data_IF_325810603652
#
_entry.id   IF_325810603652
#
_cell.length_a   1.000
_cell.length_b   1.000
_cell.length_c   1.000
_cell.angle_alpha   90.00
_cell.angle_beta   90.00
_cell.angle_gamma   90.00
#
_symmetry.space_group_name_H-M   'P 1'
#
loop_
_entity.id
_entity.type
_entity.pdbx_description
1 polymer ?
#
# COMPACT_ATOMS: atom_id res chain seq x y z
N UNK A 1 -10.00 8.03 -34.95
CA UNK A 1 -8.61 7.03 -35.59
C UNK A 1 -7.40 6.91 -34.80
N UNK A 2 -6.99 7.81 -33.99
CA UNK A 2 -6.16 7.83 -32.72
C UNK A 2 -6.89 7.06 -31.64
N UNK A 3 -7.82 6.59 -31.27
CA UNK A 3 -8.50 5.96 -30.28
C UNK A 3 -7.97 4.35 -30.14
N UNK A 4 -8.43 3.77 -31.23
CA UNK A 4 -8.01 2.74 -31.31
C UNK A 4 -6.44 1.88 -31.45
N UNK A 5 -5.78 3.30 -31.57
CA UNK A 5 -4.25 3.01 -32.07
C UNK A 5 -3.74 3.26 -30.47
N UNK A 6 -3.94 3.26 -29.80
CA UNK A 6 -4.12 4.00 -28.57
C UNK A 6 -4.21 2.95 -27.34
N UNK A 7 -5.68 2.59 -28.28
CA UNK A 7 -6.30 1.12 -26.76
C UNK A 7 -5.31 -0.01 -27.32
N UNK A 8 -4.40 -0.04 -28.68
CA UNK A 8 -4.06 -1.54 -28.96
C UNK A 8 -2.71 -1.28 -27.99
N UNK A 9 -2.13 -0.38 -28.44
CA UNK A 9 -1.00 -0.11 -27.41
C UNK A 9 -0.61 -0.33 -25.77
N UNK A 10 -2.17 0.48 -25.49
CA UNK A 10 -2.36 0.15 -24.22
C UNK A 10 -2.32 -1.48 -23.60
N UNK A 11 -3.54 -2.32 -24.58
CA UNK A 11 -3.09 -3.65 -24.53
C UNK A 11 -2.14 -4.46 -24.68
N UNK A 12 -1.18 -4.11 -25.32
CA UNK A 12 0.26 -4.46 -25.69
C UNK A 12 1.23 -4.06 -24.72
N UNK A 13 1.31 -3.66 -23.75
CA UNK A 13 1.88 -3.24 -22.66
C UNK A 13 1.33 -3.81 -21.41
N UNK A 14 0.15 -4.37 -21.45
CA UNK A 14 -0.41 -5.30 -20.59
C UNK A 14 -0.41 -7.13 -20.97
N UNK A 15 0.35 -6.89 -22.02
CA UNK A 15 0.14 -8.23 -22.14
C UNK A 15 1.94 -8.69 -22.48
N UNK A 16 2.26 -7.58 -22.35
CA UNK A 16 4.19 -7.69 -21.62
C UNK A 16 4.43 -7.67 -20.12
N UNK A 17 3.36 -7.76 -19.42
CA UNK A 17 3.08 -7.90 -17.54
C UNK A 17 4.10 -7.09 -16.89
N UNK A 18 4.52 -5.99 -17.74
CA UNK A 18 5.57 -5.21 -16.67
C UNK A 18 4.86 -4.08 -15.77
N UNK A 19 3.52 -3.64 -15.79
CA UNK A 19 2.83 -2.63 -15.38
C UNK A 19 1.59 -2.72 -15.65
N UNK A 20 0.20 -2.05 -14.56
CA UNK A 20 -0.88 -1.85 -14.40
C UNK A 20 -1.20 -0.73 -15.50
N UNK A 21 -2.03 -0.76 -16.60
CA UNK A 21 -2.49 0.88 -17.28
C UNK A 21 -4.15 1.16 -16.70
N UNK A 22 -3.76 2.40 -17.06
CA UNK A 22 -5.38 2.62 -16.66
C UNK A 22 -6.44 2.64 -17.62
N UNK A 23 -7.58 2.05 -16.75
CA UNK A 23 -8.88 1.89 -17.66
C UNK A 23 -8.74 0.67 -18.08
N UNK A 24 -7.51 -0.49 -17.92
CA UNK A 24 -7.33 -2.00 -18.20
C UNK A 24 -8.27 -3.09 -17.00
N UNK A 25 -8.12 -3.60 -16.64
CA UNK A 25 -8.34 -5.06 -15.90
C UNK A 25 -7.65 -5.12 -14.55
N UNK A 26 -6.18 -4.76 -15.10
CA UNK A 26 -5.08 -4.90 -14.56
C UNK A 26 -5.15 -3.77 -13.45
N UNK A 27 -5.72 -2.78 -13.85
CA UNK A 27 -5.65 -1.54 -12.74
C UNK A 27 -6.80 -1.79 -12.01
N UNK A 28 -7.95 -2.42 -12.12
CA UNK A 28 -9.13 -2.60 -11.04
C UNK A 28 -8.81 -3.00 -10.05
N UNK A 29 -9.66 -3.00 -8.68
CA UNK A 29 -9.36 -3.17 -7.45
C UNK A 29 -9.84 -5.11 -7.50
N UNK A 30 -8.94 -5.45 -6.72
CA UNK A 30 -9.63 -7.10 -6.55
C UNK A 30 -11.18 -7.05 -6.02
N UNK A 31 -12.13 -7.51 -6.56
CA UNK A 31 -13.34 -7.74 -6.65
C UNK A 31 -13.94 -8.00 -5.04
N UNK A 32 -12.84 -8.83 -4.63
CA UNK A 32 -13.31 -9.02 -2.82
C UNK A 32 -12.44 -7.64 -2.03
N UNK A 33 -12.06 -6.74 -2.66
CA UNK A 33 -11.41 -5.90 -1.19
C UNK A 33 -12.95 -4.90 -1.46
N UNK A 34 -13.08 -4.92 -0.47
CA UNK A 34 -14.55 -3.79 0.22
C UNK A 34 -14.01 -2.15 0.22
N UNK A 35 -14.56 -1.10 -0.34
CA UNK A 35 -14.13 0.10 -0.06
C UNK A 35 -14.90 0.56 0.32
N UNK A 36 -15.15 1.85 1.46
CA UNK A 36 -16.04 2.22 1.64
C UNK A 36 -16.46 3.61 1.39
N UNK A 37 -17.26 4.21 1.76
CA UNK A 37 -17.76 5.85 0.80
C UNK A 37 -16.82 6.78 1.78
N UNK A 38 -16.23 6.24 2.71
CA UNK A 38 -15.39 7.27 3.52
C UNK A 38 -13.81 7.26 3.11
N UNK A 39 -13.37 5.88 2.55
CA UNK A 39 -12.05 5.40 1.71
C UNK A 39 -11.17 6.33 0.89
N UNK A 40 -10.38 6.59 0.94
CA UNK A 40 -9.37 7.32 -0.11
C UNK A 40 -9.24 6.56 -1.16
N UNK A 41 -9.19 6.22 -2.45
CA UNK A 41 -8.82 6.01 -3.32
C UNK A 41 -8.03 6.68 -4.16
N UNK A 42 -6.74 6.17 -4.15
CA UNK A 42 -5.11 7.14 -4.43
C UNK A 42 -4.65 6.07 -5.97
N UNK A 43 -4.66 7.13 -6.84
CA UNK A 43 -4.07 6.48 -7.84
C UNK A 43 -2.57 6.84 -8.04
N UNK A 44 -1.33 5.83 -8.23
CA UNK A 44 -0.31 6.43 -8.36
C UNK A 44 0.49 5.63 -9.09
N UNK A 45 1.73 6.37 -9.79
CA UNK A 45 2.42 6.12 -11.19
C UNK A 45 3.84 5.60 -10.46
N UNK A 46 4.23 5.01 -9.19
CA UNK A 46 5.32 4.42 -8.68
C UNK A 46 5.28 3.95 -7.55
N UNK A 47 6.56 3.40 -7.36
CA UNK A 47 6.38 2.32 -6.23
C UNK A 47 5.83 2.79 -5.27
N UNK A 48 6.45 4.02 -4.53
CA UNK A 48 6.11 4.61 -3.34
C UNK A 48 4.64 5.06 -3.40
N UNK A 49 3.44 5.05 -2.67
CA UNK A 49 2.44 5.86 -2.19
C UNK A 49 2.67 7.22 -2.00
N UNK A 50 3.43 8.14 -2.00
CA UNK A 50 3.90 8.81 -1.36
C UNK A 50 4.44 10.34 -2.69
N UNK A 51 5.36 9.21 -3.94
CA UNK A 51 5.37 9.88 -4.63
C UNK A 51 4.50 10.68 -5.73
N UNK A 52 4.37 11.71 -6.03
CA UNK A 52 3.40 12.73 -6.45
C UNK A 52 2.24 12.00 -6.52
N UNK A 53 1.88 12.15 -5.34
CA UNK A 53 0.34 11.70 -5.27
C UNK A 53 -0.33 12.83 -3.66
N UNK A 54 -1.37 13.08 -3.30
CA UNK A 54 -1.97 13.27 -2.30
C UNK A 54 -2.24 13.09 -0.83
N UNK A 55 -1.20 11.66 -0.50
CA UNK A 55 -1.47 10.84 0.51
C UNK A 55 -0.89 11.26 1.42
N UNK A 56 0.48 12.24 1.59
CA UNK A 56 1.13 12.90 2.36
C UNK A 56 -0.13 14.14 3.37
N UNK A 57 -0.11 15.24 2.18
CA UNK A 57 -1.12 16.28 2.38
C UNK A 57 -2.41 15.78 3.17
N UNK A 58 -3.56 14.60 2.82
CA UNK A 58 -4.24 13.71 3.38
C UNK A 58 -3.74 13.23 4.83
N UNK A 59 -2.74 12.57 4.89
CA UNK A 59 -2.55 12.55 6.58
C UNK A 59 -2.09 13.34 7.27
N UNK A 60 -1.24 14.92 6.56
CA UNK A 60 -1.18 15.61 7.65
C UNK A 60 -2.20 16.44 8.16
N UNK A 61 -3.47 16.64 6.67
CA UNK A 61 -4.52 17.60 7.17
C UNK A 61 -5.17 16.51 8.53
N UNK A 62 -5.46 15.39 8.26
CA UNK A 62 -5.91 14.58 9.46
C UNK A 62 -5.51 14.15 10.53
N UNK A 63 -4.47 14.51 10.87
CA UNK A 63 -3.30 14.88 12.15
C UNK A 63 -2.60 12.86 12.11
N UNK A 64 -2.94 12.63 11.23
CA UNK A 64 -2.26 11.28 11.51
C UNK A 64 -0.68 11.25 11.67
N UNK A 65 0.01 10.44 12.60
CA UNK A 65 0.79 10.51 12.96
C UNK A 65 1.52 8.82 12.80
N UNK A 66 0.27 8.07 12.48
CA UNK A 66 0.92 6.59 12.48
C UNK A 66 0.26 6.01 11.60
N UNK A 67 1.04 5.18 10.30
CA UNK A 67 0.26 4.41 9.29
C UNK A 67 0.78 3.12 9.18
N UNK A 68 -0.42 2.46 9.00
CA UNK A 68 -0.18 0.66 8.86
C UNK A 68 -0.16 0.51 7.43
N UNK A 69 0.61 -0.26 7.00
CA UNK A 69 1.12 -0.76 5.71
C UNK A 69 0.85 -2.17 5.03
N UNK A 70 -0.28 -2.36 4.41
CA UNK A 70 -0.36 -3.63 3.66
C UNK A 70 -0.31 -4.08 2.62
N UNK A 71 -0.80 -5.14 2.10
CA UNK A 71 -0.81 -5.13 0.52
C UNK A 71 0.31 -5.96 -0.40
N UNK A 72 0.78 -5.45 -1.42
CA UNK A 72 1.69 -6.34 -2.37
C UNK A 72 1.97 -5.35 -3.54
N UNK A 73 3.45 -5.70 -3.85
CA UNK A 73 4.52 -6.89 -3.18
C UNK A 73 5.60 -6.07 -2.20
N UNK A 74 5.67 -7.37 -1.28
CA UNK A 74 6.32 -6.53 -0.20
C UNK A 74 7.88 -6.02 -0.81
N UNK A 75 8.70 -6.54 -1.91
CA UNK A 75 9.72 -5.85 -1.71
C UNK A 75 9.83 -4.72 -3.00
N UNK A 76 8.85 -4.48 -3.07
CA UNK A 76 8.76 -3.37 -3.94
C UNK A 76 7.60 -2.07 -3.56
N UNK A 77 6.24 -2.39 -3.23
CA UNK A 77 5.16 -0.98 -3.33
C UNK A 77 5.49 -0.65 -1.68
N UNK A 78 4.99 -1.89 -1.54
CA UNK A 78 5.50 -1.71 0.54
C UNK A 78 6.70 -1.23 0.55
N UNK A 79 7.85 -1.82 0.72
CA UNK A 79 9.11 -1.92 1.26
C UNK A 79 9.21 0.06 0.55
N UNK A 80 8.81 0.32 -0.65
CA UNK A 80 8.91 1.67 -1.06
C UNK A 80 8.17 2.97 -0.62
N UNK A 81 7.28 2.31 0.31
CA UNK A 81 6.06 2.97 1.02
C UNK A 81 6.11 3.39 2.38
N UNK A 82 6.91 2.34 2.88
CA UNK A 82 7.37 2.49 4.46
C UNK A 82 8.72 3.27 4.99
N UNK A 83 9.44 2.94 3.49
CA UNK A 83 10.85 3.90 3.63
C UNK A 83 10.34 5.45 3.61
N UNK A 84 9.62 5.69 2.40
CA UNK A 84 8.98 7.35 2.20
C UNK A 84 8.03 7.53 3.56
N UNK A 85 6.96 6.70 4.41
CA UNK A 85 6.45 7.23 5.32
C UNK A 85 7.76 7.35 6.57
N UNK A 86 8.19 6.69 7.08
CA UNK A 86 9.29 6.55 7.67
C UNK A 86 10.43 8.15 7.43
N UNK A 87 10.70 8.45 6.73
CA UNK A 87 11.45 9.31 6.19
C UNK A 87 10.61 10.79 6.34
N UNK A 88 9.32 10.71 6.02
CA UNK A 88 8.54 11.50 6.32
C UNK A 88 8.21 11.35 8.05
N UNK A 89 8.62 11.19 8.79
CA UNK A 89 8.12 10.99 10.37
C UNK A 89 7.11 10.13 10.75
N UNK A 90 6.47 9.76 10.00
CA UNK A 90 5.02 8.71 10.11
C UNK A 90 6.07 8.09 11.16
N UNK A 91 4.95 6.91 12.36
CA UNK A 91 5.35 6.11 13.02
C UNK A 91 4.72 4.55 12.39
N UNK A 92 5.42 4.13 11.94
CA UNK A 92 5.46 2.42 10.64
C UNK A 92 4.88 1.21 11.67
N UNK A 93 3.74 0.70 11.10
CA UNK A 93 3.22 -0.53 11.50
C UNK A 93 3.60 -1.22 10.31
N UNK A 94 4.15 -2.90 9.92
CA UNK A 94 3.72 -3.21 8.95
C UNK A 94 3.42 -4.78 9.18
N UNK A 95 2.01 -4.81 8.52
CA UNK A 95 1.17 -5.54 9.07
C UNK A 95 1.63 -6.84 8.72
N UNK A 96 2.58 -8.05 9.02
CA UNK A 96 2.89 -9.11 8.63
C UNK A 96 2.45 -10.36 7.82
N UNK A 97 1.11 -10.14 8.38
CA UNK A 97 0.66 -11.59 8.00
C UNK A 97 -0.22 -11.10 6.39
N UNK A 98 -0.59 -9.58 6.42
CA UNK A 98 -1.59 -9.18 4.98
C UNK A 98 -0.45 -8.53 3.86
N UNK A 99 1.00 -8.75 4.34
CA UNK A 99 1.74 -8.42 3.25
C UNK A 99 2.77 -9.41 2.34
N UNK A 100 2.46 -9.81 0.84
CA UNK A 100 3.11 -10.48 0.28
C UNK A 100 3.68 -10.63 -1.06
N UNK A 101 4.09 -11.26 -1.48
CA UNK A 101 5.10 -11.10 -2.63
C UNK A 101 5.05 -12.45 -3.58
N UNK A 102 5.10 -12.51 -4.76
CA UNK A 102 5.32 -13.82 -5.69
C UNK A 102 6.38 -14.66 -5.37
N UNK A 103 7.30 -13.94 -4.69
CA UNK A 103 8.74 -14.69 -4.40
C UNK A 103 8.97 -14.91 -2.56
N UNK A 104 8.60 -15.86 -2.47
CA UNK A 104 9.25 -16.22 -1.18
C UNK A 104 10.11 -15.73 -0.58
N UNK A 105 11.17 -16.11 -1.30
CA UNK A 105 13.07 -15.44 -1.19
C UNK A 105 12.83 -14.27 -1.42
N UNK A 106 12.04 -12.91 -2.14
CA UNK A 106 12.28 -11.62 -2.00
C UNK A 106 11.64 -11.43 -0.83
N UNK A 107 10.42 -11.71 -1.00
CA UNK A 107 9.78 -11.34 0.72
C UNK A 107 10.17 -12.02 2.16
N UNK A 108 11.34 -13.17 1.80
CA UNK A 108 11.52 -13.15 3.53
C UNK A 108 12.82 -12.11 3.37
N UNK A 109 13.57 -12.00 2.63
CA UNK A 109 14.59 -11.30 2.66
C UNK A 109 14.63 -10.20 2.85
N UNK A 110 13.20 -8.89 2.18
CA UNK A 110 13.20 -7.33 2.75
C UNK A 110 12.10 -7.55 4.09
N UNK A 111 12.00 -8.64 4.74
CA UNK A 111 11.41 -8.88 5.77
C UNK A 111 11.94 -8.87 7.24
N UNK A 112 13.10 -9.71 6.70
CA UNK A 112 14.04 -9.91 7.88
C UNK A 112 14.92 -8.52 8.08
N UNK A 113 14.75 -7.42 6.61
CA UNK A 113 15.55 -5.96 6.76
C UNK A 113 14.61 -5.21 7.71
N UNK A 114 13.38 -5.59 7.85
CA UNK A 114 12.46 -4.78 8.52
C UNK A 114 12.25 -4.56 10.52
N UNK A 115 12.24 -6.47 9.97
CA UNK A 115 11.59 -6.27 11.78
C UNK A 115 12.64 -6.43 12.72
N UNK A 116 13.69 -5.47 12.43
CA UNK A 116 14.10 -4.68 13.56
C UNK A 116 14.05 -3.37 13.36
N UNK A 117 13.73 -2.67 12.15
CA UNK A 117 13.62 -1.24 11.83
C UNK A 117 12.08 -0.37 11.91
N UNK A 118 11.66 -1.20 12.29
CA UNK A 118 9.88 -0.99 12.45
C UNK A 118 9.14 -2.05 13.58
N UNK A 119 7.70 -1.64 14.11
CA UNK A 119 6.98 -2.54 14.19
C UNK A 119 6.21 -3.59 13.10
N UNK A 120 6.30 -4.81 13.63
CA UNK A 120 6.14 -5.89 12.79
C UNK A 120 4.93 -6.96 13.42
N UNK A 121 3.87 -6.94 13.64
CA UNK A 121 2.80 -7.11 14.46
C UNK A 121 1.77 -7.76 13.38
N UNK A 122 0.93 -8.78 13.64
CA UNK A 122 0.12 -9.38 12.83
C UNK A 122 -1.14 -8.42 13.51
N UNK A 123 -2.43 -9.55 12.01
CA UNK A 123 -3.55 -8.46 11.91
C UNK A 123 -3.96 -8.58 13.48
N UNK A 124 -4.25 -9.65 14.01
CA UNK A 124 -4.35 -9.80 15.19
C UNK A 124 -4.18 -8.43 16.58
N UNK A 125 -2.40 -8.83 16.63
CA UNK A 125 -1.69 -7.60 17.42
C UNK A 125 -2.66 -6.50 17.12
N UNK A 126 -2.66 -5.76 15.81
CA UNK A 126 -3.02 -4.79 15.45
C UNK A 126 -4.47 -4.46 15.88
N UNK A 127 -5.51 -5.03 15.83
CA UNK A 127 -7.07 -4.62 15.93
C UNK A 127 -7.08 -5.15 17.25
N UNK A 128 -6.67 -5.71 18.50
CA UNK A 128 -6.61 -6.21 19.39
C UNK A 128 -5.84 -4.29 20.21
N UNK A 129 -4.76 -4.08 20.11
CA UNK A 129 -4.05 -2.76 19.93
C UNK A 129 -5.54 -1.92 19.68
N UNK A 130 -6.22 -1.78 18.67
CA UNK A 130 -6.72 -0.58 18.42
C UNK A 130 -8.19 -0.77 19.34
N UNK A 131 -8.63 -1.61 19.65
CA UNK A 131 -9.80 -1.98 20.46
C UNK A 131 -9.85 -1.48 21.80
N UNK A 132 -8.39 -1.64 22.42
CA UNK A 132 -7.66 -1.14 23.34
C UNK A 132 -7.97 0.61 23.50
N UNK A 133 -7.43 0.90 22.33
CA UNK A 133 -6.95 1.97 22.41
C UNK A 133 -8.48 3.15 22.29
N UNK A 134 -9.31 2.45 21.70
CA UNK A 134 -10.92 2.98 21.77
C UNK A 134 -11.75 2.80 22.37
N UNK A 135 -10.98 1.92 23.35
CA UNK A 135 -12.09 1.73 24.78
C UNK A 135 -11.49 2.85 26.17
N UNK A 136 -10.27 3.47 26.09
CA UNK A 136 -8.85 4.27 26.56
C UNK A 136 -9.52 5.76 26.56
N UNK A 137 -10.00 6.26 25.48
CA UNK A 137 -10.89 7.47 24.32
C UNK A 137 -11.97 7.28 25.12
N UNK A 138 -12.87 6.28 25.14
CA UNK A 138 -14.27 6.94 25.51
C UNK A 138 -14.48 7.14 27.18
N UNK A 139 -13.41 7.33 28.07
CA UNK A 139 -13.99 7.84 29.26
C UNK A 139 -12.73 9.32 29.45
#
# INVERSE_FOLDING_TARGET
MAGAAREAGLKSLEQERFYTVEGTWGAELYEKMEVEDGDHVIKKLRGSAFVRTPLEDLLKKNAIETVIIAGQVTEGCVESTIRAARDADYFTVLAKDVIGSTSKERHDRTMSAWLNRTYCPDTKEIIEAWSRAKASSAG
#
